data_IF_325102201758
#
_entry.id   IF_325102201758
#
_cell.length_a   1.000
_cell.length_b   1.000
_cell.length_c   1.000
_cell.angle_alpha   90.00
_cell.angle_beta   90.00
_cell.angle_gamma   90.00
#
_symmetry.space_group_name_H-M   'P 1'
#
loop_
_entity.id
_entity.type
_entity.pdbx_description
1 polymer ?
#
# COMPACT_ATOMS: atom_id res chain seq x y z
N UNK A 1 -4.37 37.97 -13.22
CA UNK A 1 -4.96 37.48 -12.68
C UNK A 1 -5.02 36.16 -14.32
N UNK A 2 -5.10 35.24 -13.73
CA UNK A 2 -5.17 33.72 -14.94
C UNK A 2 -6.60 33.64 -15.00
N UNK A 3 -6.78 33.33 -16.72
CA UNK A 3 -8.59 33.23 -17.05
C UNK A 3 -7.83 31.68 -16.80
N UNK A 4 -9.38 31.22 -15.40
CA UNK A 4 -9.99 30.31 -15.11
C UNK A 4 -10.52 29.56 -16.34
N UNK A 5 -10.22 28.01 -16.40
CA UNK A 5 -11.23 27.24 -17.32
C UNK A 5 -12.62 26.32 -16.06
N UNK A 6 -13.49 26.05 -16.81
CA UNK A 6 -14.63 26.41 -16.11
C UNK A 6 -14.93 24.22 -16.58
N UNK A 7 -14.65 23.24 -15.67
CA UNK A 7 -15.31 21.99 -15.39
C UNK A 7 -16.23 21.51 -17.03
N UNK A 8 -16.21 20.61 -17.39
CA UNK A 8 -17.26 20.18 -18.25
C UNK A 8 -17.78 19.17 -17.28
N UNK A 9 -19.29 19.35 -16.52
CA UNK A 9 -20.08 18.36 -15.89
C UNK A 9 -19.99 17.12 -15.93
N UNK A 10 -20.21 16.94 -17.60
CA UNK A 10 -21.03 15.58 -18.03
C UNK A 10 -19.80 14.83 -17.66
N UNK A 11 -18.25 15.09 -17.46
CA UNK A 11 -16.87 14.23 -17.21
C UNK A 11 -16.27 14.27 -16.55
N UNK A 12 -16.61 15.82 -15.43
CA UNK A 12 -16.05 15.44 -14.01
C UNK A 12 -16.99 16.93 -13.21
N UNK A 13 -17.47 16.00 -12.96
CA UNK A 13 -18.89 16.76 -11.94
C UNK A 13 -18.37 17.35 -10.89
N UNK A 14 -18.77 19.23 -10.55
CA UNK A 14 -18.53 19.43 -9.18
C UNK A 14 -19.26 19.03 -8.01
N UNK A 15 -20.47 18.95 -8.56
CA UNK A 15 -21.48 19.04 -7.46
C UNK A 15 -22.42 17.82 -7.68
N UNK A 16 -22.09 16.72 -6.91
CA UNK A 16 -23.31 15.74 -6.15
C UNK A 16 -24.15 15.68 -6.03
N UNK A 17 -25.48 14.96 -6.65
CA UNK A 17 -26.81 14.73 -5.92
C UNK A 17 -26.51 14.79 -4.46
N UNK A 18 -27.50 15.49 -3.47
CA UNK A 18 -27.83 15.34 -2.32
C UNK A 18 -27.61 14.05 -1.33
N UNK A 19 -28.38 13.32 -1.75
CA UNK A 19 -28.36 11.76 -0.95
C UNK A 19 -26.90 11.12 -1.55
N UNK A 20 -26.62 11.07 -2.86
CA UNK A 20 -25.33 10.67 -3.32
C UNK A 20 -23.89 11.08 -2.45
N UNK A 21 -23.81 12.37 -2.09
CA UNK A 21 -22.49 12.99 -1.63
C UNK A 21 -22.94 12.68 0.09
N UNK A 22 -24.21 12.87 0.70
CA UNK A 22 -24.54 12.19 2.15
C UNK A 22 -24.25 10.85 2.34
N UNK A 23 -24.60 9.92 1.33
CA UNK A 23 -23.94 8.29 1.27
C UNK A 23 -22.72 8.46 1.54
N UNK A 24 -21.70 9.13 0.52
CA UNK A 24 -20.30 9.12 0.25
C UNK A 24 -19.83 9.66 1.45
N UNK A 25 -20.06 10.56 2.41
CA UNK A 25 -19.69 11.27 3.43
C UNK A 25 -20.10 9.86 4.45
N UNK A 26 -20.78 9.35 4.53
CA UNK A 26 -21.18 8.08 5.14
C UNK A 26 -20.33 6.84 5.11
N UNK A 27 -20.20 6.78 3.95
CA UNK A 27 -18.91 5.87 3.28
C UNK A 27 -17.37 6.23 4.22
N UNK A 28 -16.95 7.36 3.63
CA UNK A 28 -15.57 8.09 4.15
C UNK A 28 -15.77 7.48 5.68
N UNK A 29 -16.95 8.15 6.48
CA UNK A 29 -16.28 8.04 7.72
C UNK A 29 -16.35 6.52 8.34
N UNK A 30 -16.54 5.71 7.80
CA UNK A 30 -16.97 4.67 7.81
C UNK A 30 -15.54 3.89 7.95
N UNK A 31 -14.84 4.17 6.98
CA UNK A 31 -13.76 4.29 6.54
C UNK A 31 -12.11 5.07 8.02
N UNK A 32 -12.67 6.12 8.01
CA UNK A 32 -12.30 7.17 9.22
C UNK A 32 -12.16 6.59 10.14
N UNK A 33 -13.05 5.89 10.57
CA UNK A 33 -13.42 5.27 11.93
C UNK A 33 -11.96 3.50 12.29
N UNK A 34 -12.19 2.92 10.99
CA UNK A 34 -10.96 2.45 10.46
C UNK A 34 -9.45 2.58 11.27
N UNK A 35 -9.19 4.11 10.86
CA UNK A 35 -7.87 5.44 10.03
C UNK A 35 -7.70 4.97 12.18
N UNK A 36 -9.14 5.97 12.58
CA UNK A 36 -8.81 6.26 14.12
C UNK A 36 -8.13 5.40 14.68
N UNK A 37 -9.21 4.18 14.71
CA UNK A 37 -8.69 3.01 16.15
C UNK A 37 -7.46 2.22 15.31
N UNK A 38 -6.84 2.35 14.29
CA UNK A 38 -5.52 1.96 13.62
C UNK A 38 -4.31 2.74 14.36
N UNK A 39 -5.01 3.97 14.35
CA UNK A 39 -3.55 5.01 14.92
C UNK A 39 -3.26 4.53 16.07
N UNK A 40 -4.51 4.22 16.52
CA UNK A 40 -4.53 3.95 18.47
C UNK A 40 -3.38 2.33 18.49
N UNK A 41 -3.75 1.80 17.72
CA UNK A 41 -2.80 0.48 17.54
C UNK A 41 -1.48 0.81 17.45
N UNK A 42 -1.15 1.70 16.22
CA UNK A 42 0.04 2.41 16.36
C UNK A 42 0.86 2.62 17.86
N UNK A 43 0.11 3.43 18.52
CA UNK A 43 0.01 4.11 19.33
C UNK A 43 0.89 3.25 20.57
N UNK A 44 0.16 2.79 20.93
CA UNK A 44 -0.48 1.76 21.97
C UNK A 44 0.89 0.93 21.39
N UNK A 45 1.34 0.40 20.22
CA UNK A 45 2.68 -0.65 20.24
C UNK A 45 3.90 0.48 20.39
N UNK A 46 4.10 2.02 20.01
CA UNK A 46 4.84 2.59 20.22
C UNK A 46 5.55 2.83 21.94
N UNK A 47 4.03 3.11 22.65
CA UNK A 47 4.43 3.37 23.86
C UNK A 47 4.56 1.83 25.01
N UNK A 48 5.28 0.85 24.13
CA UNK A 48 5.62 -0.23 25.27
C UNK A 48 7.29 0.32 25.75
N UNK A 49 7.39 -0.17 26.80
CA UNK A 49 8.19 -0.07 27.53
C UNK A 49 10.07 -0.40 27.11
N UNK A 50 9.47 -1.37 26.44
CA UNK A 50 10.75 -2.70 25.56
C UNK A 50 10.62 -2.48 24.31
N UNK A 51 11.24 -1.70 23.20
CA UNK A 51 11.38 -1.59 21.78
C UNK A 51 12.51 -2.37 21.43
N UNK A 52 12.66 -3.15 20.62
CA UNK A 52 14.10 -3.46 19.88
C UNK A 52 13.70 -3.29 18.62
N UNK A 53 15.29 -2.94 17.60
CA UNK A 53 15.07 -2.79 15.87
C UNK A 53 14.22 -3.63 15.32
N UNK A 54 13.51 -4.51 15.78
CA UNK A 54 13.14 -6.25 14.86
C UNK A 54 11.62 -5.63 15.74
N UNK A 55 11.21 -4.68 16.04
CA UNK A 55 9.62 -4.31 16.27
C UNK A 55 9.52 -2.92 15.58
N UNK A 56 10.38 -2.39 14.83
CA UNK A 56 9.67 -1.05 13.43
C UNK A 56 9.52 -1.47 12.66
N UNK A 57 9.47 -2.78 12.07
CA UNK A 57 9.02 -3.53 11.22
C UNK A 57 7.60 -3.70 10.53
N UNK A 58 6.99 -4.20 11.41
CA UNK A 58 5.62 -4.46 11.77
C UNK A 58 5.05 -3.44 12.19
N UNK A 59 5.34 -2.24 12.57
CA UNK A 59 4.80 -1.09 12.99
C UNK A 59 4.48 -0.01 12.29
N UNK A 60 5.87 0.24 11.52
CA UNK A 60 6.34 0.63 9.73
C UNK A 60 5.39 0.18 8.59
N UNK A 61 5.14 -1.04 8.82
CA UNK A 61 4.29 -2.02 7.82
C UNK A 61 3.13 -1.59 7.60
N UNK A 62 2.16 -1.47 9.56
CA UNK A 62 1.22 -1.45 9.86
C UNK A 62 0.75 0.53 9.73
N UNK A 63 2.03 1.58 10.37
CA UNK A 63 1.51 2.88 9.72
C UNK A 63 1.17 2.96 8.12
N UNK A 64 1.85 2.47 7.08
CA UNK A 64 1.58 2.42 6.18
C UNK A 64 0.48 1.90 5.46
N UNK A 65 -0.16 0.59 5.86
CA UNK A 65 -1.18 0.32 5.63
C UNK A 65 -2.24 1.20 6.33
N UNK A 66 -2.17 1.85 7.34
CA UNK A 66 -3.22 2.70 7.88
C UNK A 66 -2.87 3.86 6.93
N UNK A 67 -2.24 4.70 6.38
CA UNK A 67 -1.90 5.69 5.77
C UNK A 67 -2.43 4.83 4.22
N UNK A 68 -2.82 4.00 3.43
CA UNK A 68 -3.75 4.04 1.92
C UNK A 68 -4.73 3.89 2.70
N UNK A 69 -5.49 3.11 3.54
CA UNK A 69 -6.92 3.29 4.24
C UNK A 69 -7.81 4.79 4.23
N UNK A 70 -6.84 5.86 4.82
CA UNK A 70 -6.93 6.85 5.21
C UNK A 70 -7.12 7.29 3.77
N UNK A 71 -6.21 7.85 2.54
CA UNK A 71 -5.71 8.03 1.74
C UNK A 71 -7.51 7.68 0.55
N UNK A 72 -7.70 6.93 1.10
CA UNK A 72 -9.10 6.25 0.09
C UNK A 72 -10.56 7.00 0.80
N UNK A 73 -10.37 6.84 2.15
CA UNK A 73 -11.37 8.00 2.97
C UNK A 73 -11.28 9.35 2.13
N UNK A 74 -10.83 9.77 2.20
CA UNK A 74 -10.80 11.33 1.45
C UNK A 74 -11.38 11.47 0.07
N UNK A 75 -10.33 10.35 -0.80
CA UNK A 75 -11.19 10.10 -1.99
C UNK A 75 -12.35 10.02 -2.31
N UNK A 76 -12.73 9.10 -1.55
CA UNK A 76 -14.25 8.52 -1.61
C UNK A 76 -15.16 9.27 -0.99
N UNK A 77 -15.20 10.48 -0.43
CA UNK A 77 -15.71 11.94 0.11
C UNK A 77 -15.71 12.28 -1.24
N UNK A 78 -14.93 12.48 -1.61
CA UNK A 78 -14.70 13.58 -2.91
C UNK A 78 -15.10 12.83 -4.29
N UNK A 79 -15.98 11.02 -4.42
CA UNK A 79 -16.43 10.55 -5.51
C UNK A 79 -14.92 10.56 -6.80
N UNK A 80 -13.91 10.32 -6.07
CA UNK A 80 -12.87 10.25 -6.85
C UNK A 80 -12.45 8.25 -6.95
N UNK A 81 -13.29 7.70 -6.81
CA UNK A 81 -13.13 6.09 -6.43
C UNK A 81 -12.41 5.31 -7.46
N UNK A 82 -11.94 5.36 -8.50
CA UNK A 82 -11.27 4.71 -9.37
C UNK A 82 -9.74 4.91 -9.33
N UNK A 83 -9.03 5.54 -8.85
CA UNK A 83 -7.76 5.33 -7.94
C UNK A 83 -7.75 5.01 -6.95
N UNK A 84 -8.64 4.69 -6.16
CA UNK A 84 -8.31 3.73 -4.68
C UNK A 84 -8.00 2.29 -4.82
N UNK A 85 -8.76 1.84 -6.81
CA UNK A 85 -8.18 0.62 -6.52
C UNK A 85 -6.77 0.11 -6.78
N UNK A 86 -5.79 1.29 -7.18
CA UNK A 86 -4.18 1.07 -7.02
C UNK A 86 -3.98 1.40 -5.81
N UNK A 87 -4.99 2.02 -4.80
CA UNK A 87 -4.24 2.62 -3.32
C UNK A 87 -4.80 0.98 -2.58
N UNK A 88 -5.94 0.26 -2.67
CA UNK A 88 -6.34 -0.74 -1.94
C UNK A 88 -5.31 -2.43 -2.34
N UNK A 89 -5.00 -2.21 -3.85
CA UNK A 89 -3.81 -3.31 -3.64
C UNK A 89 -2.38 -3.25 -2.88
N UNK A 90 -2.13 -1.87 -2.98
CA UNK A 90 -0.91 -1.62 -1.60
C UNK A 90 -1.06 -1.82 -0.76
N UNK A 91 -2.80 -1.58 -0.24
CA UNK A 91 -2.77 -2.06 1.13
C UNK A 91 -2.87 -3.71 1.48
N UNK A 92 -3.01 -3.98 0.47
CA UNK A 92 -3.19 -5.83 0.48
C UNK A 92 -1.79 -6.32 0.50
N UNK A 93 -0.79 -5.44 -0.13
CA UNK A 93 0.48 -6.31 -0.15
C UNK A 93 1.17 -5.81 1.31
N UNK A 94 0.84 -4.78 2.04
CA UNK A 94 1.01 -4.67 3.33
C UNK A 94 0.45 -5.53 4.20
N UNK A 95 -0.94 -5.82 3.99
CA UNK A 95 -1.20 -6.28 4.89
C UNK A 95 -0.85 -8.12 5.14
N UNK A 96 -0.15 -8.23 3.42
CA UNK A 96 0.55 -9.64 3.70
C UNK A 96 1.77 -9.93 4.17
N UNK A 97 2.04 -8.42 3.93
CA UNK A 97 3.69 -8.90 4.74
C UNK A 97 3.53 -8.72 6.06
N UNK A 98 2.31 -7.93 6.55
CA UNK A 98 2.36 -7.89 7.95
C UNK A 98 2.09 -8.87 8.63
N UNK A 99 0.71 -9.68 7.90
CA UNK A 99 0.70 -11.07 8.69
C UNK A 99 2.12 -11.94 8.21
N UNK A 100 2.55 -11.91 7.18
CA UNK A 100 3.69 -12.80 7.65
C UNK A 100 4.74 -12.67 8.20
N UNK A 101 5.64 -11.10 8.81
CA UNK A 101 5.94 -10.82 10.03
C UNK A 101 5.52 -11.10 11.07
N UNK A 102 4.16 -11.14 11.68
CA UNK A 102 3.51 -11.82 12.56
C UNK A 102 3.02 -13.32 12.54
N UNK A 103 3.04 -14.14 11.87
CA UNK A 103 2.68 -15.48 11.68
C UNK A 103 3.68 -16.32 12.51
N UNK A 104 4.73 -16.17 12.36
CA UNK A 104 5.93 -17.25 12.63
C UNK A 104 7.52 -16.38 12.72
N UNK A 105 8.54 -17.52 13.25
CA UNK A 105 10.03 -16.76 13.31
C UNK A 105 9.97 -14.99 12.98
N UNK A 106 8.76 -13.71 14.10
CA UNK A 106 9.29 -13.04 13.98
C UNK A 106 10.67 -12.27 13.64
N UNK A 107 11.38 -12.47 14.73
CA UNK A 107 12.77 -12.36 14.56
C UNK A 107 13.46 -12.60 13.65
N UNK A 108 13.65 -13.41 12.73
CA UNK A 108 14.29 -13.64 11.75
C UNK A 108 13.60 -13.17 10.79
N UNK A 109 12.10 -12.53 10.43
CA UNK A 109 11.34 -11.98 9.37
C UNK A 109 11.87 -10.72 9.65
N UNK A 110 11.71 -9.94 10.91
CA UNK A 110 11.53 -8.68 11.14
C UNK A 110 13.42 -8.50 10.52
N UNK A 111 14.44 -9.24 11.07
CA UNK A 111 15.12 -8.63 10.85
C UNK A 111 15.76 -8.70 9.14
N UNK A 112 15.51 -9.75 8.61
CA UNK A 112 15.29 -9.81 7.06
C UNK A 112 15.22 -8.64 6.75
N UNK A 113 13.61 -8.01 6.53
CA UNK A 113 13.38 -7.37 6.20
C UNK A 113 14.34 -5.69 6.44
N UNK A 114 15.07 -5.60 7.81
CA UNK A 114 15.75 -4.41 7.91
C UNK A 114 16.67 -4.59 7.20
N UNK A 115 17.88 -6.31 7.04
CA UNK A 115 18.66 -5.93 6.15
C UNK A 115 18.53 -5.79 4.80
N UNK A 116 17.51 -6.50 4.17
CA UNK A 116 16.98 -6.16 2.98
C UNK A 116 16.73 -4.53 2.61
N UNK A 117 16.03 -3.63 3.50
CA UNK A 117 16.08 -2.60 3.34
C UNK A 117 16.94 -1.30 3.17
N UNK A 118 18.23 -2.09 4.52
CA UNK A 118 19.38 -1.06 4.29
C UNK A 118 20.18 -1.50 3.25
N UNK A 119 20.26 -2.93 2.67
CA UNK A 119 20.86 -2.98 1.56
C UNK A 119 20.34 -2.15 0.00
N UNK A 120 18.96 -2.19 0.37
CA UNK A 120 18.42 -1.58 -1.13
C UNK A 120 18.46 -0.12 -0.98
N UNK A 121 18.57 0.49 0.32
CA UNK A 121 18.73 1.88 0.44
C UNK A 121 20.10 2.37 0.25
N UNK A 122 21.52 1.59 0.54
CA UNK A 122 22.72 1.90 0.46
C UNK A 122 22.91 1.57 -1.35
N UNK A 123 22.52 0.51 -2.09
CA UNK A 123 22.11 0.61 -3.40
C UNK A 123 21.68 1.92 -4.14
N UNK A 124 20.77 2.77 -3.58
CA UNK A 124 20.07 3.48 -3.81
C UNK A 124 21.16 5.00 -3.77
N UNK A 125 21.47 5.02 -2.74
CA UNK A 125 22.45 6.04 -2.18
C UNK A 125 23.86 6.34 -3.21
N UNK A 126 23.99 5.16 -3.43
CA UNK A 126 25.22 4.90 -4.24
C UNK A 126 25.17 5.36 -5.69
N UNK A 127 23.49 5.27 -6.12
CA UNK A 127 22.81 6.02 -7.85
C UNK A 127 22.90 7.62 -7.70
N UNK A 128 22.86 7.83 -6.40
CA UNK A 128 22.79 9.51 -5.93
C UNK A 128 24.47 9.98 -5.33
N UNK A 129 25.21 9.14 -5.45
CA UNK A 129 26.66 9.39 -5.21
C UNK A 129 27.46 9.55 -6.13
N UNK A 130 27.63 11.07 -6.49
CA UNK A 130 28.41 11.34 -8.05
C UNK A 130 29.66 10.72 -7.63
N UNK A 131 30.47 10.18 -6.86
CA UNK A 131 32.13 9.22 -6.93
C UNK A 131 31.47 8.16 -7.07
N UNK A 132 30.70 7.57 -7.10
CA UNK A 132 30.09 6.03 -7.43
C UNK A 132 29.94 5.70 -9.00
N UNK A 133 30.67 4.23 -8.93
CA UNK A 133 30.23 3.78 -10.32
C UNK A 133 28.74 3.57 -11.06
N UNK A 134 27.93 3.53 -9.79
CA UNK A 134 26.36 3.45 -10.13
C UNK A 134 26.06 4.65 -10.73
N UNK A 135 26.41 5.61 -10.23
CA UNK A 135 25.98 7.21 -10.68
C UNK A 135 26.11 7.44 -12.18
N UNK A 136 28.12 7.00 -12.43
CA UNK A 136 28.02 6.95 -13.96
C UNK A 136 27.75 6.57 -14.64
N UNK A 137 27.09 4.91 -14.53
CA UNK A 137 25.92 4.13 -15.31
C UNK A 137 24.41 5.25 -15.71
N UNK A 138 24.11 5.96 -14.65
CA UNK A 138 22.97 6.75 -14.78
C UNK A 138 22.83 7.88 -15.48
N UNK A 139 24.12 8.60 -15.57
CA UNK A 139 24.84 9.36 -16.12
C UNK A 139 24.96 9.26 -17.74
N UNK A 140 25.95 8.16 -17.99
CA UNK A 140 25.35 7.41 -19.12
C UNK A 140 23.92 7.17 -19.42
N UNK A 141 22.69 6.52 -18.82
CA UNK A 141 21.38 6.44 -19.51
C UNK A 141 20.86 7.56 -19.51
N UNK A 142 21.32 9.13 -18.93
CA UNK A 142 20.85 10.20 -19.20
C UNK A 142 21.18 10.99 -20.08
N UNK A 143 22.67 11.23 -20.80
CA UNK A 143 23.22 11.76 -21.75
C UNK A 143 22.03 11.00 -23.40
N UNK A 144 22.20 9.24 -22.99
CA UNK A 144 21.52 8.65 -24.15
C UNK A 144 19.87 8.63 -23.98
N UNK A 145 19.26 9.65 -23.49
CA UNK A 145 17.93 9.87 -23.20
C UNK A 145 17.26 10.86 -24.14
N UNK A 146 15.78 10.48 -24.33
CA UNK A 146 15.60 11.46 -25.40
C UNK A 146 15.16 12.59 -24.50
N UNK A 147 14.58 13.03 -23.45
CA UNK A 147 13.95 14.01 -22.80
C UNK A 147 15.39 14.65 -22.03
N UNK A 148 15.82 13.68 -21.33
CA UNK A 148 16.67 14.15 -19.95
C UNK A 148 18.06 13.91 -20.41
N UNK A 149 18.52 13.97 -21.71
CA UNK A 149 19.88 14.29 -22.21
C UNK A 149 20.84 15.58 -21.67
N UNK A 150 20.13 16.20 -21.24
CA UNK A 150 20.36 18.21 -20.84
C UNK A 150 20.28 18.20 -19.23
N UNK A 151 19.72 17.08 -18.74
CA UNK A 151 19.57 16.87 -17.11
C UNK A 151 20.90 16.39 -16.68
N UNK A 152 21.29 16.91 -15.35
CA UNK A 152 22.09 16.36 -14.65
C UNK A 152 21.55 15.16 -13.34
N UNK A 153 21.45 13.84 -13.42
CA UNK A 153 21.28 13.04 -12.47
C UNK A 153 21.13 13.99 -10.85
N UNK A 154 20.25 13.17 -10.33
CA UNK A 154 20.16 13.85 -9.15
C UNK A 154 21.55 13.57 -8.23
N UNK A 155 21.90 14.59 -7.43
CA UNK A 155 22.93 14.16 -6.37
C UNK A 155 22.24 14.50 -4.75
N UNK A 156 23.12 13.70 -4.29
CA UNK A 156 22.89 13.91 -2.52
C UNK A 156 23.94 14.49 -1.95
N UNK A 157 23.62 15.66 -1.43
CA UNK A 157 24.47 15.85 0.00
C UNK A 157 24.49 15.23 1.02
N UNK A 158 25.79 14.85 1.45
CA UNK A 158 26.09 14.11 2.63
C UNK A 158 25.82 12.02 2.26
N UNK A 159 25.92 11.74 0.91
CA UNK A 159 25.33 10.44 0.39
C UNK A 159 26.88 9.96 1.20
N UNK A 160 27.82 10.11 1.86
CA UNK A 160 28.89 9.11 1.97
C UNK A 160 29.17 9.11 3.91
N UNK A 161 27.95 10.16 4.45
CA UNK A 161 27.75 9.56 5.67
C UNK A 161 26.66 8.52 5.77
N UNK A 162 25.62 8.85 5.32
CA UNK A 162 24.78 7.83 5.16
C UNK A 162 25.16 6.57 4.31
N UNK A 163 26.31 6.71 3.25
CA UNK A 163 26.95 5.52 3.66
C UNK A 163 27.40 4.11 4.66
N UNK A 164 28.41 5.59 5.26
CA UNK A 164 28.97 5.47 6.40
C UNK A 164 28.33 4.32 7.03
N UNK A 165 26.97 5.11 7.88
CA UNK A 165 26.09 5.15 8.77
C UNK A 165 25.31 3.59 8.36
N UNK A 166 25.16 3.53 7.54
CA UNK A 166 24.40 2.08 6.57
C UNK A 166 25.17 0.89 6.75
N UNK A 167 26.18 1.07 6.46
CA UNK A 167 27.61 0.19 5.96
C UNK A 167 28.25 -0.26 7.57
N UNK A 168 27.81 0.66 8.74
CA UNK A 168 27.91 -0.13 10.00
C UNK A 168 27.03 -0.76 10.60
N UNK A 169 25.88 -0.43 10.35
CA UNK A 169 24.69 -1.33 10.49
C UNK A 169 24.78 -2.48 10.07
N UNK A 170 24.78 -2.47 8.67
CA UNK A 170 24.56 -4.27 8.28
C UNK A 170 26.19 -4.72 8.30
N UNK A 171 26.88 -4.03 8.96
CA UNK A 171 28.50 -4.63 9.12
C UNK A 171 27.77 -5.14 10.56
N UNK A 172 27.77 -4.59 11.77
CA UNK A 172 27.27 -4.91 13.35
C UNK A 172 26.92 -6.56 13.33
N UNK A 173 27.79 -6.84 14.29
CA UNK A 173 27.59 -8.63 14.73
C UNK A 173 26.29 -8.94 14.55
N UNK A 174 25.37 -8.08 15.13
CA UNK A 174 23.63 -8.71 15.22
C UNK A 174 23.52 -8.52 13.37
N UNK A 175 23.58 -7.77 12.62
CA UNK A 175 23.05 -8.48 11.20
C UNK A 175 23.70 -8.78 10.04
N UNK A 176 24.75 -9.41 10.48
CA UNK A 176 26.23 -10.76 9.77
C UNK A 176 25.07 -11.88 9.23
N UNK A 177 24.65 -12.75 10.01
CA UNK A 177 23.96 -13.74 9.81
C UNK A 177 23.23 -13.90 8.77
N UNK A 178 22.44 -12.50 8.75
CA UNK A 178 20.77 -12.08 7.71
C UNK A 178 21.74 -11.59 6.59
N UNK A 179 22.71 -10.38 6.52
CA UNK A 179 23.54 -10.63 5.41
C UNK A 179 23.94 -11.45 4.41
N UNK A 180 24.59 -12.53 5.09
CA UNK A 180 24.87 -13.83 4.72
C UNK A 180 23.86 -14.68 3.97
N UNK A 181 22.55 -14.69 4.74
CA UNK A 181 21.42 -15.70 4.19
C UNK A 181 21.32 -14.24 3.10
N UNK A 182 20.93 -13.02 2.70
CA UNK A 182 20.83 -12.35 1.81
C UNK A 182 21.70 -12.82 0.76
N UNK A 183 23.03 -12.68 0.82
CA UNK A 183 23.47 -13.34 -0.02
C UNK A 183 23.41 -14.55 -0.40
N UNK A 184 23.18 -15.68 0.18
CA UNK A 184 22.88 -16.95 -0.02
C UNK A 184 21.90 -17.29 -1.06
N UNK A 185 20.57 -16.78 -0.60
CA UNK A 185 19.19 -16.43 -1.70
C UNK A 185 19.60 -15.85 -2.56
N UNK A 186 20.50 -14.77 -3.28
CA UNK A 186 20.87 -14.11 -4.59
C UNK A 186 21.33 -14.67 -5.37
N UNK A 187 22.21 -15.88 -4.49
CA UNK A 187 22.63 -16.92 -5.17
C UNK A 187 21.65 -17.91 -5.61
N UNK A 188 21.17 -18.53 -4.45
CA UNK A 188 19.80 -19.06 -5.09
C UNK A 188 18.79 -19.19 -5.98
N UNK A 189 18.74 -17.80 -6.04
CA UNK A 189 17.31 -17.64 -6.84
C UNK A 189 17.79 -16.86 -7.93
N UNK A 190 19.30 -16.57 -8.47
CA UNK A 190 19.99 -15.98 -9.24
C UNK A 190 19.02 -14.68 -9.89
N UNK A 191 19.18 -13.84 -8.99
CA UNK A 191 18.59 -12.62 -8.93
C UNK A 191 19.25 -11.46 -8.18
N UNK A 192 19.72 -10.26 -8.65
CA UNK A 192 19.77 -8.94 -8.25
C UNK A 192 19.21 -8.36 -6.96
N UNK A 193 18.16 -8.42 -7.37
CA UNK A 193 16.91 -7.92 -6.43
C UNK A 193 16.04 -9.05 -5.96
N UNK A 194 15.50 -9.66 -4.70
CA UNK A 194 15.03 -10.32 -4.20
C UNK A 194 14.73 -9.88 -3.22
N UNK A 195 13.12 -10.49 -2.86
CA UNK A 195 11.83 -9.71 -1.48
C UNK A 195 12.76 -10.40 -0.03
N UNK A 196 12.55 -9.25 0.42
CA UNK A 196 13.22 -9.76 1.59
C UNK A 196 11.99 -10.91 2.61
N UNK A 197 10.74 -11.32 1.90
CA UNK A 197 10.21 -12.42 2.51
C UNK A 197 10.57 -13.89 1.57
N UNK A 198 11.66 -13.76 0.97
CA UNK A 198 12.62 -14.87 0.19
C UNK A 198 13.62 -15.44 1.06
N UNK A 199 13.86 -14.61 2.21
CA UNK A 199 15.45 -15.13 2.82
C UNK A 199 14.25 -16.79 3.66
N UNK A 200 15.69 -17.09 3.96
CA UNK A 200 15.05 -18.28 4.49
C UNK A 200 14.26 -19.66 4.53
N UNK A 201 14.55 -19.39 3.08
CA UNK A 201 13.93 -20.15 1.99
C UNK A 201 12.28 -19.94 2.02
N UNK A 202 11.88 -18.73 2.51
CA UNK A 202 10.19 -18.13 2.38
C UNK A 202 9.84 -18.03 0.92
N UNK A 203 8.55 -16.92 0.41
CA UNK A 203 7.75 -17.51 -0.59
C UNK A 203 9.24 -16.28 -1.44
N UNK A 204 8.59 -16.64 -2.83
CA UNK A 204 9.81 -16.23 -3.58
C UNK A 204 8.87 -14.72 -4.80
N UNK A 205 7.38 -14.58 -4.37
CA UNK A 205 7.09 -13.26 -5.21
C UNK A 205 6.24 -13.71 -4.09
N UNK A 206 4.96 -12.35 -4.41
CA UNK A 206 3.63 -11.89 -3.83
C UNK A 206 2.37 -12.95 -3.87
N UNK A 207 2.62 -13.75 -4.72
CA UNK A 207 1.66 -15.06 -5.61
C UNK A 207 1.53 -16.08 -3.96
N UNK A 208 2.91 -16.59 -4.29
CA UNK A 208 3.57 -17.52 -3.40
C UNK A 208 3.54 -17.18 -1.76
N UNK A 209 4.01 -15.74 -1.46
CA UNK A 209 3.45 -15.28 -0.23
C UNK A 209 1.78 -15.42 0.38
N UNK A 210 0.90 -14.98 -0.38
CA UNK A 210 -0.30 -14.99 -0.37
C UNK A 210 -0.57 -16.67 0.13
N UNK A 211 -0.59 -17.84 -0.98
CA UNK A 211 -0.29 -19.44 -0.93
C UNK A 211 0.17 -19.23 0.10
N UNK A 212 1.49 -19.28 0.67
CA UNK A 212 2.32 -19.41 1.78
C UNK A 212 1.18 -19.05 3.33
N UNK A 213 0.59 -18.21 3.53
CA UNK A 213 -0.74 -17.17 4.76
C UNK A 213 -2.12 -17.74 3.61
N UNK A 214 -2.16 -18.78 3.33
CA UNK A 214 -3.01 -19.10 2.88
C UNK A 214 -4.68 -18.17 2.38
N UNK A 215 -3.82 -17.03 1.78
CA UNK A 215 -4.71 -15.94 1.61
C UNK A 215 -5.15 -15.96 -0.30
N UNK A 216 -4.85 -17.59 -0.94
CA UNK A 216 -4.51 -17.20 -2.08
C UNK A 216 -6.36 -16.61 -2.41
N UNK A 217 -7.27 -16.39 -2.12
CA UNK A 217 -8.37 -16.40 -2.74
C UNK A 217 -8.17 -14.65 -2.57
N UNK A 218 -7.97 -13.96 -1.69
CA UNK A 218 -7.66 -12.26 -1.53
C UNK A 218 -6.77 -12.10 -2.39
N UNK A 219 -5.74 -12.71 -2.69
CA UNK A 219 -4.95 -12.53 -4.24
C UNK A 219 -5.72 -12.37 -5.40
N UNK A 220 -6.00 -13.59 -5.56
CA UNK A 220 -6.39 -13.98 -7.27
C UNK A 220 -7.81 -13.02 -6.76
N UNK A 221 -8.66 -13.00 -6.19
CA UNK A 221 -10.08 -11.78 -6.37
C UNK A 221 -9.91 -10.28 -6.30
N UNK A 222 -8.90 -10.05 -5.75
CA UNK A 222 -8.47 -8.37 -5.52
C UNK A 222 -7.07 -7.91 -6.06
N UNK A 223 -5.93 -8.80 -5.60
CA UNK A 223 -4.96 -8.22 -6.65
C UNK A 223 -4.85 -8.61 -8.16
N UNK A 224 -5.39 -9.43 -8.91
CA UNK A 224 -5.51 -9.60 -10.63
C UNK A 224 -6.45 -8.38 -11.10
N UNK A 225 -7.84 -8.29 -10.16
CA UNK A 225 -8.65 -7.25 -10.30
C UNK A 225 -8.41 -5.83 -10.73
N UNK A 226 -7.16 -5.57 -9.36
CA UNK A 226 -6.77 -4.35 -8.94
C UNK A 226 -5.62 -3.94 -10.27
N UNK A 227 -4.82 -4.75 -10.14
CA UNK A 227 -2.97 -5.29 -11.41
C UNK A 227 -3.74 -4.52 -12.29
N UNK A 228 -4.81 -5.09 -13.17
CA UNK A 228 -4.93 -4.40 -14.52
C UNK A 228 -5.17 -2.61 -14.89
N UNK A 229 -6.04 -2.36 -13.37
CA UNK A 229 -6.05 -1.10 -13.44
C UNK A 229 -4.46 -0.40 -13.45
N UNK A 230 -3.90 -0.70 -12.40
CA UNK A 230 -2.13 0.04 -12.40
C UNK A 230 -1.50 -0.17 -13.92
N UNK A 231 -1.87 -0.92 -14.77
CA UNK A 231 -0.67 -1.00 -15.86
C UNK A 231 -1.63 -0.40 -16.55
N UNK A 232 -3.03 0.20 -16.16
CA UNK A 232 -3.17 1.64 -17.50
C UNK A 232 -4.17 1.03 -18.79
N UNK A 233 -3.87 -0.22 -18.77
CA UNK A 233 -4.20 -0.89 -19.99
C UNK A 233 -5.61 -1.63 -20.12
N UNK A 234 -6.19 -1.49 -19.15
CA UNK A 234 -7.44 -1.36 -18.66
C UNK A 234 -8.67 0.14 -18.95
N UNK A 235 -8.39 0.34 -20.26
CA UNK A 235 -9.29 1.80 -20.75
C UNK A 235 -10.18 1.62 -21.51
N UNK A 236 -10.67 0.64 -21.64
CA UNK A 236 -12.15 0.38 -22.45
C UNK A 236 -13.47 -0.10 -21.45
N UNK A 237 -12.82 -1.08 -20.85
CA UNK A 237 -13.94 -1.76 -19.82
C UNK A 237 -14.46 -0.87 -18.88
N UNK A 238 -15.88 -1.09 -18.72
CA UNK A 238 -16.73 -0.44 -17.84
C UNK A 238 -15.85 1.43 -17.96
N UNK A 239 -15.70 1.77 -19.06
CA UNK A 239 -15.48 3.41 -19.24
C UNK A 239 -16.14 3.84 -20.36
N UNK A 240 -17.12 3.41 -21.11
CA UNK A 240 -17.86 3.79 -21.72
C UNK A 240 -19.68 2.88 -21.94
N UNK A 241 -20.13 4.15 -21.69
CA UNK A 241 -22.07 4.27 -22.29
C UNK A 241 -22.00 3.90 -23.47
N UNK A 242 -23.22 2.72 -23.53
CA UNK A 242 -23.76 2.73 -24.76
C UNK A 242 -25.48 3.88 -24.17
N UNK A 243 -25.56 4.96 -25.21
CA UNK A 243 -26.80 5.55 -25.53
C UNK A 243 -27.40 4.52 -26.51
N UNK A 244 -28.89 4.49 -26.54
CA UNK A 244 -29.72 3.82 -27.35
C UNK A 244 -29.51 4.90 -28.69
N UNK A 245 -29.06 6.02 -28.66
CA UNK A 245 -29.07 6.42 -30.17
C UNK A 245 -27.08 6.93 -30.85
N UNK A 246 -26.81 5.77 -31.53
CA UNK A 246 -25.16 5.65 -31.90
C UNK A 246 -24.39 6.44 -31.38
N UNK A 247 -24.28 6.98 -30.48
CA UNK A 247 -23.16 7.79 -30.02
C UNK A 247 -22.68 6.95 -28.59
N UNK A 248 -21.30 6.69 -28.46
CA UNK A 248 -20.62 6.55 -26.82
C UNK A 248 -20.56 7.59 -26.59
N UNK A 249 -20.75 7.19 -24.82
CA UNK A 249 -20.82 8.24 -23.94
C UNK A 249 -19.24 7.82 -23.18
N UNK A 250 -18.52 8.80 -22.29
CA UNK A 250 -17.36 8.47 -21.71
C UNK A 250 -17.82 8.59 -20.31
N UNK A 251 -18.05 7.62 -19.49
CA UNK A 251 -17.90 7.58 -17.98
C UNK A 251 -17.45 8.67 -17.05
N UNK A 252 -17.91 9.21 -16.37
CA UNK A 252 -17.52 10.05 -15.54
C UNK A 252 -16.15 10.22 -14.45
N UNK A 253 -15.42 11.08 -14.78
CA UNK A 253 -14.10 10.69 -13.90
C UNK A 253 -14.18 10.57 -12.41
N UNK A 254 -15.65 11.32 -12.00
CA UNK A 254 -15.91 11.41 -10.24
C UNK A 254 -17.22 10.11 -10.49
N UNK A 255 -17.19 9.11 -11.15
CA UNK A 255 -17.95 7.77 -10.71
C UNK A 255 -17.84 7.35 -9.45
N UNK A 256 -19.23 7.42 -8.75
CA UNK A 256 -18.97 6.50 -7.24
C UNK A 256 -19.44 5.53 -7.66
N UNK A 257 -19.47 4.51 -8.76
CA UNK A 257 -20.10 3.53 -8.60
C UNK A 257 -19.71 2.07 -7.72
N UNK A 258 -17.86 2.28 -7.64
CA UNK A 258 -17.71 1.47 -6.64
C UNK A 258 -17.13 2.05 -5.29
N UNK A 259 -17.92 2.92 -5.32
CA UNK A 259 -17.17 3.49 -3.24
C UNK A 259 -17.56 2.89 -2.50
N UNK A 260 -19.23 2.00 -2.52
CA UNK A 260 -18.95 0.90 -1.75
C UNK A 260 -18.43 -0.09 -1.15
N UNK A 261 -18.15 -1.25 -2.72
CA UNK A 261 -17.35 -1.97 -2.60
C UNK A 261 -15.88 -2.06 -2.35
N UNK A 262 -15.07 -0.70 -2.53
CA UNK A 262 -14.10 0.02 -2.25
C UNK A 262 -14.21 0.29 -0.49
N UNK A 263 -15.22 0.87 0.19
CA UNK A 263 -15.22 0.90 1.61
C UNK A 263 -15.08 -0.67 1.99
N UNK A 264 -15.93 -1.57 1.85
CA UNK A 264 -16.32 -3.04 2.44
C UNK A 264 -15.10 -3.46 1.79
N UNK A 265 -14.02 -3.35 1.23
CA UNK A 265 -12.66 -3.83 0.90
C UNK A 265 -11.77 -3.38 2.27
N UNK A 266 -11.59 -1.84 2.42
CA UNK A 266 -10.95 -1.37 3.58
C UNK A 266 -11.53 -1.94 4.74
N UNK A 267 -13.27 -2.46 4.75
CA UNK A 267 -13.11 -3.14 6.24
C UNK A 267 -12.35 -4.01 6.03
N UNK A 268 -12.69 -5.13 5.17
CA UNK A 268 -12.23 -6.45 5.03
C UNK A 268 -10.56 -6.80 5.57
N UNK A 269 -9.68 -5.86 4.61
CA UNK A 269 -8.64 -6.17 5.17
C UNK A 269 -8.33 -5.34 6.78
N UNK A 270 -8.49 -4.59 7.25
CA UNK A 270 -8.68 -4.30 8.67
C UNK A 270 -8.65 -5.14 9.50
N UNK A 271 -10.22 -5.21 9.45
CA UNK A 271 -10.68 -6.42 10.20
C UNK A 271 -10.11 -7.79 10.34
N UNK A 272 -9.59 -8.22 8.80
CA UNK A 272 -8.28 -9.45 8.72
C UNK A 272 -7.21 -8.75 9.91
N UNK A 273 -6.42 -7.64 9.86
CA UNK A 273 -5.05 -7.40 10.44
C UNK A 273 -4.96 -7.09 11.28
N UNK A 274 -6.06 -5.78 11.89
CA UNK A 274 -6.75 -5.51 13.42
C UNK A 274 -6.50 -7.03 14.24
N UNK A 275 -6.66 -7.77 14.52
CA UNK A 275 -7.46 -8.62 15.57
C UNK A 275 -5.59 -9.14 15.84
N UNK A 276 -5.19 -10.27 14.07
CA UNK A 276 -3.66 -10.20 14.40
C UNK A 276 -2.25 -9.57 14.64
N UNK A 277 -2.58 -8.08 14.35
CA UNK A 277 -1.49 -7.28 15.14
C UNK A 277 -2.04 -6.94 16.77
N UNK A 278 -3.08 -6.93 16.87
CA UNK A 278 -3.15 -6.96 18.89
C UNK A 278 -2.82 -8.08 19.42
N UNK A 279 -3.35 -9.32 18.82
CA UNK A 279 -2.88 -10.53 19.53
C UNK A 279 -1.24 -10.63 19.59
N UNK A 280 -0.68 -10.45 18.21
CA UNK A 280 0.80 -10.42 18.56
C UNK A 280 1.36 -9.48 19.19
N UNK A 281 0.92 -8.38 19.11
CA UNK A 281 1.70 -7.29 19.08
C UNK A 281 1.41 -6.43 20.57
N UNK A 282 -0.11 -6.18 20.62
CA UNK A 282 -0.84 -5.62 21.92
C UNK A 282 -1.82 -6.59 22.60
N UNK A 283 -1.72 -7.67 22.95
CA UNK A 283 -2.60 -8.62 23.40
C UNK A 283 -3.61 -7.70 24.93
N UNK A 284 -3.09 -7.11 25.34
CA UNK A 284 -3.54 -6.60 26.48
C UNK A 284 -4.71 -5.70 26.10
N UNK A 285 -4.44 -5.04 24.60
CA UNK A 285 -6.19 -4.29 24.08
C UNK A 285 -7.41 -4.79 23.35
N UNK A 286 -6.85 -6.31 23.95
CA UNK A 286 -8.01 -7.07 23.19
C UNK A 286 -9.45 -6.79 23.65
N UNK A 287 -9.50 -6.24 24.60
CA UNK A 287 -10.71 -5.69 25.15
C UNK A 287 -11.15 -4.61 24.42
N UNK A 288 -10.19 -3.21 24.40
CA UNK A 288 -10.46 -2.18 23.65
C UNK A 288 -11.13 -2.42 22.10
N UNK A 289 -10.53 -3.55 21.01
CA UNK A 289 -10.97 -4.31 20.35
C UNK A 289 -12.27 -4.53 20.04
N UNK A 290 -12.47 -5.49 20.69
CA UNK A 290 -13.90 -6.22 21.13
C UNK A 290 -14.62 -5.40 21.11
N UNK A 291 -14.65 -3.65 22.08
CA UNK A 291 -15.70 -2.98 22.44
C UNK A 291 -15.72 -1.94 20.86
N UNK A 292 -14.85 -1.70 20.48
CA UNK A 292 -14.57 -0.95 19.30
C UNK A 292 -15.25 -1.64 18.07
N UNK A 293 -15.40 -3.66 17.90
CA UNK A 293 -16.00 -3.79 17.09
C UNK A 293 -17.11 -4.12 17.10
N UNK A 294 -17.98 -4.10 18.10
CA UNK A 294 -19.14 -4.14 18.38
C UNK A 294 -19.71 -2.61 17.91
N UNK A 295 -19.41 -1.29 17.67
CA UNK A 295 -19.28 -0.64 17.36
C UNK A 295 -19.51 -0.02 16.00
N UNK A 296 -18.74 -0.61 14.83
CA UNK A 296 -18.65 -0.81 13.39
C UNK A 296 -19.45 -2.19 13.01
N UNK A 297 -19.63 -2.80 13.38
CA UNK A 297 -19.80 -4.31 12.80
C UNK A 297 -21.06 -4.17 12.11
N UNK A 298 -21.94 -3.24 12.54
CA UNK A 298 -23.35 -2.70 12.47
C UNK A 298 -23.58 -2.49 11.24
N UNK A 299 -22.74 -1.14 11.00
CA UNK A 299 -22.11 -0.47 9.44
C UNK A 299 -21.32 -1.21 8.68
N UNK A 300 -20.16 -2.13 8.89
CA UNK A 300 -19.86 -3.09 7.72
C UNK A 300 -20.98 -4.60 7.31
N UNK A 301 -22.05 -4.64 8.20
CA UNK A 301 -22.64 -5.42 7.74
C UNK A 301 -23.81 -5.06 6.74
N UNK A 302 -24.00 -3.55 6.73
CA UNK A 302 -25.21 -2.63 6.28
C UNK A 302 -24.13 -2.32 4.76
N UNK A 303 -23.18 -1.86 4.47
CA UNK A 303 -22.47 -2.30 3.01
C UNK A 303 -21.81 -3.20 2.73
N UNK A 304 -22.29 -4.50 3.18
CA UNK A 304 -22.02 -5.62 2.57
C UNK A 304 -22.91 -6.57 1.99
N UNK A 305 -24.57 -6.01 2.93
CA UNK A 305 -25.73 -6.78 2.57
C UNK A 305 -26.34 -6.07 1.90
N UNK A 306 -26.58 -5.15 1.63
CA UNK A 306 -27.09 -4.24 0.76
C UNK A 306 -26.43 -3.61 0.07
N UNK A 307 -27.41 -3.19 -1.63
CA UNK A 307 -26.89 -2.17 -2.40
C UNK A 307 -27.53 -1.13 -2.06
N UNK A 308 -26.12 -0.45 -1.43
CA UNK A 308 -26.51 1.50 -0.81
C UNK A 308 -26.43 2.21 -2.29
N UNK A 309 -25.34 2.01 -3.46
CA UNK A 309 -25.72 2.88 -4.40
C UNK A 309 -26.03 2.33 -5.26
N UNK A 310 -27.26 2.76 -5.92
CA UNK A 310 -27.93 2.20 -7.35
C UNK A 310 -27.83 3.32 -8.26
N UNK A 311 -26.78 3.30 -9.29
CA UNK A 311 -26.68 3.96 -10.32
C UNK A 311 -27.65 3.62 -10.93
N UNK A 312 -28.74 4.54 -11.68
CA UNK A 312 -29.71 4.26 -12.98
C UNK A 312 -28.53 4.60 -14.03
N UNK A 313 -28.27 3.73 -14.57
CA UNK A 313 -27.48 3.53 -15.93
C UNK A 313 -28.47 4.64 -16.89
N UNK A 314 -27.83 5.59 -17.29
CA UNK A 314 -28.48 6.65 -18.19
C UNK A 314 -28.61 6.34 -19.30
#
# INVERSE_FOLDING_TARGET
MYKKTVPVEDIIPRNLEPDLEKLLIQLSSGIEELVNFGSNLIKWDIEKSTMDNVDLPPILFFRNFIEQIDAISILIKSSSVEPCKNILRTALENMLYLEYLLDKDFYNRSMSFLVWNYINNNKNLERLNASSEEYKKIEKVFFNDKIMKNQIPPILTNVDELLNTGNLIINSTKFQPFKIEYEATQKRLKKNNISWYSLFNGPRNIKELAENLKNTVLYDGFFKNYSSATHGTDILQGKLTSSTQKDFGIIQIRDPQNAQHITQNCFNFCLIIFPIYIQKRIPIKQTDFNNWYLGIIEFHRQITEKQLIEIKKR
#
